data_IF_530273712039
#
_entry.id   IF_530273712039
#
_cell.length_a   1.000
_cell.length_b   1.000
_cell.length_c   1.000
_cell.angle_alpha   90.00
_cell.angle_beta   90.00
_cell.angle_gamma   90.00
#
_symmetry.space_group_name_H-M   'P 1'
#
loop_
_entity.id
_entity.type
_entity.pdbx_description
1 polymer ?
#
# COMPACT_ATOMS: atom_id res chain seq x y z
N UNK A 1 9.36 -42.25 12.76
CA UNK A 1 10.02 -40.93 11.77
C UNK A 1 9.02 -41.41 10.63
N UNK A 2 7.77 -41.04 10.74
CA UNK A 2 6.78 -41.12 9.80
C UNK A 2 5.96 -39.84 10.02
N UNK A 3 5.98 -39.09 10.87
CA UNK A 3 5.10 -37.21 10.80
C UNK A 3 5.75 -36.37 11.28
N UNK A 4 6.97 -36.04 10.82
CA UNK A 4 7.61 -35.12 10.43
C UNK A 4 7.49 -33.82 9.15
N UNK A 5 6.91 -34.84 7.67
CA UNK A 5 6.95 -34.59 6.56
C UNK A 5 5.66 -34.19 6.61
N UNK A 6 4.64 -34.07 7.48
CA UNK A 6 3.36 -33.42 7.30
C UNK A 6 3.43 -31.77 7.77
N UNK A 7 4.15 -31.71 8.34
CA UNK A 7 4.59 -30.01 9.34
C UNK A 7 5.07 -29.16 8.17
N UNK A 8 6.04 -30.03 6.89
CA UNK A 8 6.26 -28.79 6.42
C UNK A 8 5.33 -28.72 5.19
N UNK A 9 4.50 -29.25 4.84
CA UNK A 9 3.38 -28.89 4.26
C UNK A 9 2.46 -27.24 4.27
N UNK A 10 2.63 -27.26 5.14
CA UNK A 10 1.56 -26.33 6.02
C UNK A 10 2.07 -25.00 5.89
N UNK A 11 3.64 -24.42 6.05
CA UNK A 11 3.52 -23.77 6.00
C UNK A 11 4.32 -22.65 4.72
N UNK A 12 3.97 -23.47 3.45
CA UNK A 12 4.26 -23.17 2.55
C UNK A 12 3.07 -21.95 1.53
N UNK A 13 1.81 -21.90 2.19
CA UNK A 13 0.26 -21.42 2.03
C UNK A 13 0.10 -20.21 2.23
N UNK A 14 0.94 -20.07 3.42
CA UNK A 14 0.55 -18.77 4.14
C UNK A 14 1.41 -17.18 3.62
N UNK A 15 2.06 -17.83 2.29
CA UNK A 15 3.25 -16.69 1.27
C UNK A 15 2.27 -16.40 -0.06
N UNK A 16 1.26 -16.11 -0.10
CA UNK A 16 0.06 -15.56 -0.86
C UNK A 16 -0.31 -14.95 -0.90
N UNK A 17 0.53 -14.15 -0.15
CA UNK A 17 -0.28 -12.18 0.39
C UNK A 17 0.75 -11.42 -0.35
N UNK A 18 -0.65 -11.34 -1.36
CA UNK A 18 -0.09 -9.69 -2.76
C UNK A 18 1.26 -10.10 -3.12
N UNK A 19 0.78 -10.21 -4.60
CA UNK A 19 1.17 -10.16 -5.68
C UNK A 19 0.30 -9.27 -6.84
N UNK A 20 0.55 -7.73 -5.68
CA UNK A 20 0.20 -6.79 -6.40
C UNK A 20 1.18 -6.23 -7.75
N UNK A 21 0.39 -6.48 -8.90
CA UNK A 21 1.51 -6.61 -10.10
C UNK A 21 2.42 -5.96 -10.02
N UNK A 22 3.77 -6.13 -9.79
CA UNK A 22 4.75 -5.43 -10.55
C UNK A 22 4.60 -5.49 -12.22
N UNK A 23 4.02 -4.55 -12.52
CA UNK A 23 3.70 -4.41 -14.10
C UNK A 23 3.17 -3.07 -14.36
N UNK A 24 4.00 -1.98 -14.25
CA UNK A 24 3.30 -0.47 -14.74
C UNK A 24 2.44 0.29 -14.05
N UNK A 25 2.39 1.12 -13.35
CA UNK A 25 1.42 1.85 -12.25
C UNK A 25 1.72 1.47 -10.57
N UNK A 26 2.54 2.43 -10.01
CA UNK A 26 2.17 2.20 -8.56
C UNK A 26 1.02 2.74 -8.41
N UNK A 27 -0.40 1.74 -7.90
CA UNK A 27 -1.59 2.30 -7.48
C UNK A 27 -1.32 2.32 -5.77
N UNK A 28 -2.16 3.68 -5.62
CA UNK A 28 -2.13 3.48 -3.58
C UNK A 28 -2.05 5.77 -3.45
N UNK A 29 -1.85 5.38 -1.94
CA UNK A 29 -2.22 7.17 -1.70
C UNK A 29 -1.10 7.26 -1.27
N UNK A 30 -0.87 8.81 -1.48
CA UNK A 30 0.90 9.07 -1.15
C UNK A 30 -0.06 10.25 -0.04
N UNK A 31 0.50 10.20 1.57
CA UNK A 31 0.05 10.95 2.55
C UNK A 31 0.78 11.87 2.88
N UNK A 32 0.31 13.11 2.46
CA UNK A 32 1.40 14.72 2.47
C UNK A 32 1.43 15.10 4.06
N UNK A 33 2.28 15.56 4.96
CA UNK A 33 2.77 16.07 6.03
C UNK A 33 3.12 17.59 6.09
N UNK A 34 2.76 18.36 6.86
CA UNK A 34 3.33 19.58 7.05
C UNK A 34 5.27 19.75 8.05
N UNK A 35 5.71 20.90 8.03
CA UNK A 35 6.84 20.93 9.27
C UNK A 35 6.68 20.12 10.68
N UNK A 36 5.34 20.52 10.96
CA UNK A 36 4.76 19.98 12.12
C UNK A 36 4.50 18.38 12.38
N UNK A 37 4.17 18.11 10.97
CA UNK A 37 4.33 16.61 11.19
C UNK A 37 2.86 16.51 10.94
N UNK A 38 1.81 17.56 10.69
CA UNK A 38 0.31 16.87 10.60
C UNK A 38 0.16 16.86 9.35
N UNK A 39 -1.27 16.09 9.11
CA UNK A 39 -1.65 15.88 8.22
C UNK A 39 -1.93 16.98 7.28
N UNK A 40 -1.15 16.99 6.25
CA UNK A 40 -1.71 18.63 4.69
C UNK A 40 -2.00 17.76 3.86
N UNK A 41 -2.77 16.96 3.03
CA UNK A 41 -2.67 16.17 2.07
C UNK A 41 -2.56 14.90 1.24
N UNK A 42 -3.29 14.55 0.75
CA UNK A 42 -3.53 13.60 0.11
C UNK A 42 -3.20 13.29 -1.20
N UNK A 43 -2.63 11.90 -2.01
CA UNK A 43 -2.90 12.32 -3.36
C UNK A 43 -2.70 10.26 -3.92
N UNK A 44 -3.91 10.31 -4.43
CA UNK A 44 -4.21 9.11 -5.14
C UNK A 44 -3.71 8.44 -6.66
N UNK A 45 -3.38 7.76 -6.93
CA UNK A 45 -2.65 7.54 -8.19
C UNK A 45 -3.03 6.12 -8.64
N UNK A 46 -3.54 5.60 -9.53
CA UNK A 46 -3.22 4.38 -10.34
C UNK A 46 -5.06 4.30 -10.15
N UNK A 47 -5.62 4.69 -9.05
CA UNK A 47 -6.84 4.44 -8.75
C UNK A 47 -8.17 4.75 -9.78
N UNK A 48 -8.11 5.26 -11.05
CA UNK A 48 -9.37 6.07 -12.19
C UNK A 48 -10.13 7.07 -11.49
N UNK A 49 -11.45 6.69 -11.25
CA UNK A 49 -12.17 7.97 -11.04
C UNK A 49 -12.29 8.45 -9.76
N UNK A 50 -11.27 7.24 -8.66
CA UNK A 50 -10.68 7.66 -7.23
C UNK A 50 -9.29 8.56 -7.48
N UNK A 51 -8.67 8.81 -8.64
CA UNK A 51 -6.94 9.57 -9.17
C UNK A 51 -7.85 11.16 -8.41
N UNK A 52 -7.12 11.59 -7.91
CA UNK A 52 -7.01 12.81 -7.28
C UNK A 52 -5.93 13.49 -6.50
N UNK A 53 -5.97 14.90 -6.11
CA UNK A 53 -4.91 15.09 -4.70
C UNK A 53 -5.71 16.10 -4.44
N UNK A 54 -5.72 16.12 -2.93
CA UNK A 54 -6.33 16.97 -2.20
C UNK A 54 -5.33 17.67 -1.08
N UNK A 55 -5.46 19.08 -0.61
CA UNK A 55 -4.41 19.71 0.54
C UNK A 55 -2.96 19.96 -0.12
N UNK A 56 -1.85 19.59 0.38
CA UNK A 56 -0.93 20.39 0.07
C UNK A 56 -0.19 19.11 -0.53
N UNK A 57 0.82 19.26 -1.52
CA UNK A 57 2.09 18.24 -1.56
C UNK A 57 3.07 18.85 -1.11
N UNK A 58 3.40 18.23 -0.18
CA UNK A 58 5.09 18.34 0.42
C UNK A 58 6.28 16.75 0.17
N UNK A 59 7.74 17.38 0.71
CA UNK A 59 8.22 16.47 0.22
C UNK A 59 8.43 15.35 1.61
N UNK A 60 7.78 15.70 2.54
CA UNK A 60 7.73 14.59 3.48
C UNK A 60 6.00 13.46 3.59
N UNK A 61 6.12 12.41 3.43
CA UNK A 61 5.10 11.57 2.66
C UNK A 61 5.21 10.47 3.21
N UNK A 62 3.74 9.26 3.06
CA UNK A 62 4.05 8.47 3.11
C UNK A 62 3.04 7.33 2.56
N UNK A 63 3.56 6.50 1.51
CA UNK A 63 3.41 5.73 0.80
C UNK A 63 2.29 4.37 1.21
N UNK A 64 1.22 4.27 1.20
CA UNK A 64 -0.23 3.45 1.43
C UNK A 64 -0.73 2.69 0.20
N UNK A 65 -0.56 1.05 -0.40
CA UNK A 65 -0.77 0.85 -1.67
C UNK A 65 -2.45 0.56 -0.99
N UNK A 66 -3.01 0.85 -2.32
CA UNK A 66 -4.41 0.76 -2.27
C UNK A 66 -4.92 2.26 -2.66
N UNK A 67 -6.64 1.87 -2.69
CA UNK A 67 -7.36 3.38 -3.22
C UNK A 67 -8.14 3.97 -2.22
N UNK A 68 -7.45 4.24 -1.08
CA UNK A 68 -8.55 4.63 0.39
C UNK A 68 -7.59 5.73 0.70
N UNK A 69 -8.51 6.46 0.23
CA UNK A 69 -8.20 8.26 0.39
C UNK A 69 -8.09 7.87 2.52
N UNK A 70 -7.21 9.07 3.15
CA UNK A 70 -7.47 8.82 4.39
C UNK A 70 -8.17 10.06 4.89
N UNK A 71 -9.34 9.48 5.52
CA UNK A 71 -10.36 10.51 5.92
C UNK A 71 -11.07 9.35 6.86
#
# INVERSE_FOLDING_TARGET
MRNTKLLLAGILLAAVSGISSAGGCLQGTFVYYGADGGYVGHRTVGCGAADGTWGTVTGDYSFTQGCSSPI
#
